data_IF_944297236977
#
_entry.id   IF_944297236977
#
_cell.length_a   1.000
_cell.length_b   1.000
_cell.length_c   1.000
_cell.angle_alpha   90.00
_cell.angle_beta   90.00
_cell.angle_gamma   90.00
#
_symmetry.space_group_name_H-M   'P 1'
#
loop_
_entity.id
_entity.type
_entity.pdbx_description
1 polymer ?
#
# COMPACT_ATOMS: atom_id res chain seq x y z
N UNK A 1 9.39 7.23 -6.54
CA UNK A 1 9.45 5.81 -6.57
C UNK A 1 9.90 5.47 -7.66
N UNK A 2 11.24 5.20 -7.95
CA UNK A 2 11.65 5.00 -9.74
C UNK A 2 11.95 3.82 -9.65
N UNK A 3 11.64 2.39 -10.00
CA UNK A 3 11.98 0.95 -9.95
C UNK A 3 11.07 0.80 -11.21
N UNK A 4 11.43 0.74 -12.25
CA UNK A 4 10.95 -0.12 -13.25
C UNK A 4 10.78 -2.01 -13.00
N UNK A 5 9.47 -1.74 -12.34
CA UNK A 5 9.18 -3.64 -11.88
C UNK A 5 8.28 -3.96 -13.40
N UNK A 6 9.03 -4.13 -14.38
CA UNK A 6 8.29 -4.78 -15.56
C UNK A 6 7.05 -5.68 -15.21
N UNK A 7 5.79 -5.49 -15.47
CA UNK A 7 4.87 -6.43 -14.81
C UNK A 7 4.33 -6.77 -14.30
N UNK A 8 5.31 -6.35 -13.08
CA UNK A 8 4.79 -6.96 -11.69
C UNK A 8 3.45 -6.16 -10.80
N UNK A 9 2.70 -6.47 -10.30
CA UNK A 9 1.77 -5.97 -8.66
C UNK A 9 2.36 -5.50 -7.86
N UNK A 10 2.39 -4.29 -7.48
CA UNK A 10 3.08 -3.80 -6.21
C UNK A 10 2.37 -3.41 -5.55
N UNK A 11 2.58 -3.29 -3.59
CA UNK A 11 1.93 -2.87 -2.65
C UNK A 11 2.84 -1.71 -1.86
N UNK A 12 1.40 -0.78 -1.93
CA UNK A 12 1.68 0.61 -1.00
C UNK A 12 1.73 0.22 0.28
N UNK A 13 2.25 0.67 0.90
CA UNK A 13 1.57 0.76 2.35
C UNK A 13 2.43 2.01 3.32
N UNK A 14 1.43 2.47 3.87
CA UNK A 14 1.66 3.81 4.78
C UNK A 14 1.64 3.41 6.60
N UNK A 15 2.62 3.53 6.89
CA UNK A 15 2.51 3.21 8.59
C UNK A 15 2.18 4.45 9.42
N UNK A 16 0.83 5.11 9.31
CA UNK A 16 0.84 6.13 10.74
C UNK A 16 0.34 5.32 11.97
N UNK A 17 0.58 6.66 13.06
CA UNK A 17 0.83 6.31 14.52
C UNK A 17 -0.85 5.52 14.99
N UNK A 18 -1.79 5.80 14.03
CA UNK A 18 -3.12 6.08 13.91
C UNK A 18 -3.65 4.89 12.44
N UNK A 19 -3.46 4.95 11.81
CA UNK A 19 -3.68 4.07 10.61
C UNK A 19 -2.55 3.77 9.96
N UNK A 20 -2.99 2.11 9.56
CA UNK A 20 -2.26 1.50 8.45
C UNK A 20 -3.31 1.55 6.94
N UNK A 21 -2.42 1.91 6.25
CA UNK A 21 -2.93 2.11 4.67
C UNK A 21 -1.93 1.30 3.88
N UNK A 22 -2.72 0.47 2.96
CA UNK A 22 -2.10 -0.16 1.98
C UNK A 22 -3.42 -0.07 0.76
N UNK A 23 -2.68 -0.18 -0.63
CA UNK A 23 -3.24 -0.32 -2.14
C UNK A 23 -2.27 -0.88 -2.83
N UNK A 24 -3.17 -2.48 -3.26
CA UNK A 24 -2.77 -2.74 -4.70
C UNK A 24 -2.32 -2.40 -6.01
N UNK A 25 -1.70 -1.63 -6.56
CA UNK A 25 -0.70 -1.34 -7.91
C UNK A 25 -0.91 -2.11 -8.77
N UNK A 26 -1.42 -2.09 -9.82
CA UNK A 26 -1.26 -3.14 -11.41
C UNK A 26 0.16 -2.24 -11.99
N UNK A 27 0.95 -2.61 -12.92
CA UNK A 27 1.94 -2.35 -13.55
C UNK A 27 1.95 -0.89 -13.60
N UNK A 28 0.74 -0.28 -14.51
CA UNK A 28 0.64 1.15 -14.96
C UNK A 28 0.26 1.84 -13.90
N UNK A 29 0.24 1.67 -12.54
CA UNK A 29 0.25 2.33 -11.36
C UNK A 29 -1.60 2.59 -11.16
N UNK A 30 -2.47 1.83 -12.06
CA UNK A 30 -4.05 2.00 -11.73
C UNK A 30 -4.17 1.48 -9.91
N UNK A 31 -5.09 1.71 -9.18
CA UNK A 31 -5.12 1.08 -7.97
C UNK A 31 -5.72 0.05 -8.10
N UNK A 32 -5.75 -1.49 -7.83
CA UNK A 32 -6.75 -2.10 -7.98
C UNK A 32 -7.59 -2.86 -6.46
N UNK A 33 -6.96 -2.19 -5.43
CA UNK A 33 -7.33 -2.40 -4.02
C UNK A 33 -6.98 -1.52 -3.10
N UNK A 34 -7.74 -1.12 -2.06
CA UNK A 34 -6.86 -0.27 -0.84
C UNK A 34 -7.86 -0.99 0.43
N UNK A 35 -6.74 -0.80 1.17
CA UNK A 35 -7.37 -1.47 2.89
C UNK A 35 -6.56 -0.59 3.86
N UNK A 36 -7.71 0.08 4.84
CA UNK A 36 -7.16 0.61 5.45
C UNK A 36 -7.76 -0.18 6.89
N UNK A 37 -7.14 -0.16 8.37
CA UNK A 37 -7.30 -0.35 9.75
C UNK A 37 -6.35 0.72 10.57
N UNK A 38 -6.92 0.88 11.74
CA UNK A 38 -6.28 1.31 12.55
C UNK A 38 -5.66 0.28 12.99
N UNK A 39 -3.72 1.34 13.52
CA UNK A 39 -2.79 0.45 14.01
C UNK A 39 -2.98 0.04 15.04
N UNK A 40 -2.28 -1.46 15.74
CA UNK A 40 -3.15 -1.67 16.65
C UNK A 40 -2.37 -0.34 18.13
N UNK A 41 -3.03 -0.19 19.24
CA UNK A 41 -2.08 0.27 20.57
C UNK A 41 -1.52 -0.68 21.07
N UNK A 42 -0.19 -0.68 21.44
CA UNK A 42 0.50 -1.08 22.36
C UNK A 42 -0.31 -0.86 23.89
N UNK A 43 -0.02 -1.64 24.57
CA UNK A 43 -0.46 -1.34 25.94
C UNK A 43 0.65 -0.56 27.00
#
# INVERSE_FOLDING_TARGET
>A
MTGRTTGAVVIGLDLGGTKIAAALFDPDGAVLARHTRATPARE
#
